data_IF_848025765005
#
_entry.id   IF_848025765005
#
_cell.length_a   1.000
_cell.length_b   1.000
_cell.length_c   1.000
_cell.angle_alpha   90.00
_cell.angle_beta   90.00
_cell.angle_gamma   90.00
#
_symmetry.space_group_name_H-M   'P 1'
#
loop_
_entity.id
_entity.type
_entity.pdbx_description
1 polymer ?
#
# COMPACT_ATOMS: atom_id res chain seq x y z
N UNK A 1 44.61 56.65 -43.54
CA UNK A 1 43.66 55.86 -42.03
C UNK A 1 42.13 55.62 -42.74
N UNK A 2 41.62 56.53 -43.29
CA UNK A 2 40.09 56.77 -43.94
C UNK A 2 39.69 55.57 -45.06
N UNK A 3 40.78 54.52 -45.28
CA UNK A 3 40.45 53.39 -46.39
C UNK A 3 40.02 52.14 -45.73
N UNK A 4 40.03 52.07 -44.18
CA UNK A 4 39.87 51.27 -43.07
C UNK A 4 38.58 51.18 -42.98
N UNK A 5 38.07 52.80 -42.72
CA UNK A 5 36.47 52.52 -42.12
C UNK A 5 35.84 52.31 -43.40
N UNK A 6 35.90 52.47 -44.57
CA UNK A 6 34.65 51.89 -46.15
C UNK A 6 34.62 50.44 -45.95
N UNK A 7 35.77 50.11 -45.36
CA UNK A 7 36.26 48.40 -46.00
C UNK A 7 35.12 47.56 -44.54
N UNK A 8 34.90 48.61 -43.31
CA UNK A 8 34.49 47.83 -41.94
C UNK A 8 32.89 48.39 -42.20
N UNK A 9 32.18 49.49 -43.32
CA UNK A 9 31.15 49.29 -43.33
C UNK A 9 30.32 48.57 -44.44
N UNK A 10 31.27 48.04 -45.36
CA UNK A 10 30.55 47.17 -46.43
C UNK A 10 30.71 45.60 -46.03
N UNK A 11 31.43 45.49 -44.53
CA UNK A 11 30.96 44.06 -44.21
C UNK A 11 30.06 44.39 -43.30
N UNK A 12 29.04 44.68 -42.98
CA UNK A 12 27.91 45.12 -42.10
C UNK A 12 26.67 45.05 -42.78
N UNK A 13 26.64 44.91 -44.21
CA UNK A 13 25.13 45.46 -44.98
C UNK A 13 25.13 43.70 -45.56
N UNK A 14 25.37 42.77 -44.26
CA UNK A 14 24.94 41.22 -44.38
C UNK A 14 23.91 41.34 -44.37
N UNK A 15 23.61 40.69 -46.29
CA UNK A 15 21.87 40.41 -46.34
C UNK A 15 21.58 39.35 -45.09
N UNK A 16 20.28 40.05 -44.68
CA UNK A 16 19.68 38.90 -43.45
C UNK A 16 19.43 37.53 -44.38
N UNK A 17 19.81 36.71 -43.86
CA UNK A 17 19.56 35.50 -44.52
C UNK A 17 18.03 35.31 -44.98
N UNK A 18 17.81 35.07 -46.19
CA UNK A 18 16.50 34.92 -46.43
C UNK A 18 15.74 33.81 -45.64
N UNK A 19 14.44 34.62 -45.01
CA UNK A 19 13.88 33.54 -43.85
C UNK A 19 13.25 32.22 -44.77
N UNK A 20 13.40 31.43 -43.99
CA UNK A 20 12.87 30.04 -44.57
C UNK A 20 11.50 29.75 -44.47
N UNK A 21 10.88 29.69 -45.63
CA UNK A 21 9.59 29.11 -45.46
C UNK A 21 9.32 28.58 -44.23
N UNK A 22 8.46 28.85 -43.73
CA UNK A 22 7.53 28.22 -42.42
C UNK A 22 7.71 26.56 -42.68
N UNK A 23 7.03 26.62 -43.69
CA UNK A 23 6.62 24.85 -44.41
C UNK A 23 7.86 23.93 -44.00
N UNK A 24 8.75 24.44 -44.80
CA UNK A 24 10.28 24.18 -44.55
C UNK A 24 10.53 23.98 -43.27
N UNK A 25 10.62 25.25 -41.98
CA UNK A 25 11.07 24.81 -41.20
C UNK A 25 10.36 23.87 -40.12
N UNK A 26 9.01 23.86 -40.15
CA UNK A 26 7.83 22.99 -40.18
C UNK A 26 8.01 21.38 -40.27
N UNK A 27 8.43 21.04 -41.88
CA UNK A 27 8.94 19.72 -42.07
C UNK A 27 9.72 19.04 -41.42
N UNK A 28 11.08 20.49 -41.55
CA UNK A 28 12.14 19.85 -41.09
C UNK A 28 12.17 19.75 -39.13
N UNK A 29 11.73 20.69 -38.56
CA UNK A 29 11.41 20.18 -37.20
C UNK A 29 10.07 19.07 -37.06
N UNK A 30 9.49 18.65 -37.81
CA UNK A 30 9.17 17.16 -37.32
C UNK A 30 9.93 15.96 -37.59
N UNK A 31 10.49 16.24 -39.12
CA UNK A 31 11.92 15.12 -39.36
C UNK A 31 12.44 15.22 -37.81
N UNK A 32 13.26 16.23 -37.50
CA UNK A 32 13.90 16.01 -36.61
C UNK A 32 13.41 15.04 -35.39
N UNK A 33 12.29 15.64 -35.34
CA UNK A 33 11.90 14.88 -33.76
C UNK A 33 11.34 13.70 -34.38
N UNK A 34 11.08 13.31 -35.72
CA UNK A 34 10.99 11.63 -35.60
C UNK A 34 12.21 10.81 -35.51
N UNK A 35 13.45 11.30 -35.53
CA UNK A 35 14.43 10.91 -35.36
C UNK A 35 15.18 10.77 -33.88
N UNK A 36 14.50 11.64 -33.71
CA UNK A 36 14.67 11.71 -31.77
C UNK A 36 13.61 10.59 -31.03
N UNK A 37 12.69 10.09 -31.56
CA UNK A 37 11.68 9.41 -31.16
C UNK A 37 12.50 8.12 -31.59
N UNK A 38 13.24 7.66 -32.58
CA UNK A 38 13.73 6.28 -33.03
C UNK A 38 15.07 6.74 -32.34
N UNK A 39 16.09 7.41 -31.82
CA UNK A 39 17.20 7.74 -31.04
C UNK A 39 16.70 7.22 -29.36
N UNK A 40 15.67 7.71 -29.20
CA UNK A 40 15.12 7.40 -27.51
C UNK A 40 14.54 6.01 -27.91
N UNK A 41 14.16 5.30 -28.70
CA UNK A 41 13.64 3.90 -28.40
C UNK A 41 14.94 2.98 -28.89
N UNK A 42 15.56 3.40 -29.71
CA UNK A 42 17.48 2.64 -29.63
C UNK A 42 18.05 3.11 -28.02
N UNK A 43 17.82 3.63 -27.21
CA UNK A 43 18.73 4.02 -26.04
C UNK A 43 19.64 5.19 -26.21
N UNK A 44 19.71 5.87 -27.79
CA UNK A 44 20.88 6.61 -27.73
C UNK A 44 20.46 8.16 -27.04
N UNK A 45 20.23 8.40 -25.35
CA UNK A 45 19.56 8.98 -25.28
C UNK A 45 20.26 10.39 -25.09
N UNK A 46 21.81 10.13 -25.35
CA UNK A 46 22.44 12.03 -25.98
C UNK A 46 21.78 12.65 -27.27
N UNK A 47 21.93 11.76 -28.00
CA UNK A 47 21.60 11.85 -29.47
C UNK A 47 20.40 12.41 -29.42
N UNK A 48 19.25 11.85 -29.00
CA UNK A 48 17.48 12.29 -28.78
C UNK A 48 17.64 13.51 -28.24
N UNK A 49 17.78 13.69 -27.01
CA UNK A 49 18.25 15.25 -25.99
C UNK A 49 18.77 16.00 -27.31
N UNK A 50 19.41 15.73 -27.78
CA UNK A 50 20.50 16.65 -28.98
C UNK A 50 19.38 17.43 -29.97
N UNK A 51 19.16 15.92 -31.36
CA UNK A 51 17.51 16.16 -32.00
C UNK A 51 16.34 16.79 -30.94
N UNK A 52 15.98 16.96 -29.97
CA UNK A 52 14.81 17.27 -29.62
C UNK A 52 14.77 18.91 -29.88
N UNK A 53 16.29 19.16 -28.82
CA UNK A 53 15.69 20.60 -28.38
C UNK A 53 16.08 20.84 -30.00
N UNK A 54 16.96 20.47 -31.20
CA UNK A 54 16.96 20.99 -32.42
C UNK A 54 15.44 20.92 -33.38
N UNK A 55 15.10 20.14 -32.80
CA UNK A 55 13.50 19.93 -33.53
C UNK A 55 12.74 21.16 -32.73
N UNK A 56 12.75 21.68 -31.18
CA UNK A 56 12.16 22.86 -30.95
C UNK A 56 12.63 23.89 -31.43
N UNK A 57 13.77 24.11 -31.30
CA UNK A 57 14.63 25.51 -32.13
C UNK A 57 13.99 25.52 -33.65
N UNK A 58 14.24 24.58 -34.89
CA UNK A 58 13.87 24.53 -36.43
C UNK A 58 12.42 25.65 -36.35
N UNK A 59 11.33 24.98 -35.58
CA UNK A 59 9.98 25.76 -35.00
C UNK A 59 9.52 25.47 -34.13
N UNK A 60 9.10 26.72 -33.53
CA UNK A 60 9.20 26.59 -31.99
C UNK A 60 7.51 26.81 -31.95
N UNK A 61 7.00 27.28 -33.14
CA UNK A 61 5.77 27.39 -33.53
C UNK A 61 4.74 25.79 -33.71
N UNK A 62 5.62 24.83 -33.70
CA UNK A 62 5.10 23.44 -34.20
C UNK A 62 4.59 22.78 -33.44
N UNK A 63 3.42 22.03 -33.52
CA UNK A 63 2.39 21.20 -32.75
C UNK A 63 3.30 20.67 -32.08
N UNK A 64 4.25 19.77 -32.53
CA UNK A 64 5.31 18.70 -31.85
C UNK A 64 6.45 19.81 -30.42
N UNK A 65 6.50 20.57 -30.73
CA UNK A 65 7.38 21.37 -29.60
C UNK A 65 6.98 21.50 -28.29
N UNK A 66 6.01 21.22 -27.91
CA UNK A 66 5.77 21.31 -26.23
C UNK A 66 5.76 19.58 -26.01
N UNK A 67 5.99 18.68 -27.05
CA UNK A 67 6.23 17.39 -26.71
C UNK A 67 7.54 16.95 -26.55
N UNK A 68 8.16 18.19 -27.62
CA UNK A 68 9.52 17.58 -27.61
C UNK A 68 10.40 18.18 -26.50
N UNK A 69 10.09 19.68 -25.97
CA UNK A 69 10.05 19.98 -24.40
C UNK A 69 10.02 19.26 -23.52
N UNK A 70 8.66 18.57 -23.42
CA UNK A 70 8.63 17.87 -22.11
C UNK A 70 9.59 16.74 -22.18
N UNK A 71 9.67 16.26 -23.29
CA UNK A 71 10.77 15.40 -23.23
C UNK A 71 12.16 15.30 -23.02
N UNK A 72 13.00 16.17 -23.70
CA UNK A 72 14.22 16.76 -23.64
C UNK A 72 14.12 17.38 -22.15
N UNK A 73 13.53 17.95 -20.91
CA UNK A 73 13.39 18.22 -19.67
C UNK A 73 13.46 16.64 -19.20
N UNK A 74 12.55 15.64 -19.24
CA UNK A 74 12.92 14.10 -18.97
C UNK A 74 14.58 13.89 -19.21
N UNK A 75 15.06 13.85 -20.09
CA UNK A 75 15.85 13.34 -20.39
C UNK A 75 17.04 14.04 -19.87
N UNK A 76 17.36 15.57 -19.61
CA UNK A 76 18.37 16.12 -18.99
C UNK A 76 17.98 15.82 -17.36
N UNK A 77 17.00 15.58 -16.64
CA UNK A 77 16.72 15.02 -15.72
C UNK A 77 17.47 13.93 -15.03
N UNK A 78 18.13 13.03 -16.51
CA UNK A 78 18.04 11.50 -16.25
C UNK A 78 19.72 11.15 -17.10
N UNK A 79 20.64 12.12 -17.09
CA UNK A 79 21.29 12.48 -17.88
C UNK A 79 22.86 12.17 -17.17
N UNK A 80 22.59 11.74 -15.91
CA UNK A 80 23.38 11.19 -14.97
C UNK A 80 24.66 10.22 -15.37
N UNK A 81 25.76 10.17 -15.15
CA UNK A 81 26.59 9.35 -15.65
C UNK A 81 26.56 9.17 -17.54
N UNK A 82 26.29 10.26 -18.28
CA UNK A 82 26.31 10.32 -19.42
C UNK A 82 25.24 9.11 -20.21
N UNK A 83 23.94 9.54 -19.51
CA UNK A 83 23.20 8.57 -19.34
C UNK A 83 23.29 7.04 -19.65
N UNK A 84 24.45 6.74 -19.24
CA UNK A 84 24.71 5.08 -18.31
C UNK A 84 23.74 4.46 -18.05
N UNK A 85 23.50 4.87 -16.90
CA UNK A 85 22.71 4.15 -15.54
C UNK A 85 21.12 4.44 -16.08
N UNK A 86 20.98 5.54 -17.28
CA UNK A 86 19.70 5.37 -17.88
C UNK A 86 19.05 4.53 -19.05
N UNK A 87 20.29 4.36 -19.59
CA UNK A 87 20.20 3.27 -20.92
C UNK A 87 20.00 1.65 -19.90
N UNK A 88 20.74 1.48 -18.85
CA UNK A 88 20.42 0.23 -17.88
C UNK A 88 19.14 -0.02 -17.32
N UNK A 89 18.70 1.04 -16.88
CA UNK A 89 17.23 0.68 -16.29
C UNK A 89 16.58 0.62 -17.73
N UNK A 90 16.59 1.51 -18.45
CA UNK A 90 15.11 1.86 -19.38
C UNK A 90 15.42 0.36 -20.10
N UNK A 91 16.77 -0.39 -20.54
CA UNK A 91 16.69 -1.70 -20.85
C UNK A 91 15.72 -2.96 -20.08
N UNK A 92 16.11 -2.97 -18.97
CA UNK A 92 15.18 -3.74 -18.41
C UNK A 92 13.72 -3.46 -18.02
N UNK A 93 13.21 -2.24 -17.74
CA UNK A 93 11.94 -1.77 -17.71
C UNK A 93 11.07 -1.84 -18.75
N UNK A 94 11.78 -1.91 -20.24
CA UNK A 94 11.37 -2.09 -21.56
C UNK A 94 11.21 -3.67 -22.27
N UNK A 95 12.32 -4.39 -21.52
CA UNK A 95 12.16 -5.58 -22.42
C UNK A 95 11.32 -6.54 -20.97
N UNK A 96 10.20 -7.25 -21.44
CA UNK A 96 9.50 -7.60 -20.87
C UNK A 96 10.35 -8.76 -19.96
N UNK A 97 10.90 -9.94 -20.53
CA UNK A 97 11.68 -10.89 -20.50
C UNK A 97 12.50 -10.61 -18.85
N UNK A 98 12.97 -9.27 -19.66
CA UNK A 98 14.55 -9.14 -18.46
C UNK A 98 13.68 -8.53 -17.39
N UNK A 99 12.52 -7.90 -17.46
CA UNK A 99 11.83 -7.27 -16.14
C UNK A 99 11.20 -8.70 -15.46
N UNK A 100 10.58 -9.33 -16.18
CA UNK A 100 10.18 -10.64 -15.81
C UNK A 100 11.12 -11.90 -15.08
N UNK A 101 12.59 -11.82 -15.38
CA UNK A 101 13.93 -12.45 -14.35
C UNK A 101 14.35 -11.58 -13.61
N UNK A 102 14.06 -12.96 -11.91
CA UNK A 102 15.05 -12.25 -11.18
C UNK A 102 16.40 -12.15 -10.82
N UNK A 103 17.00 -12.80 -11.83
CA UNK A 103 18.35 -12.38 -12.15
C UNK A 103 18.94 -11.15 -12.59
N UNK A 104 18.07 -10.73 -13.90
CA UNK A 104 18.22 -9.19 -14.16
C UNK A 104 17.92 -8.12 -13.63
N UNK A 105 16.97 -8.40 -12.39
CA UNK A 105 16.84 -7.57 -11.69
C UNK A 105 17.55 -7.29 -10.41
N UNK A 106 17.87 -8.84 -9.88
CA UNK A 106 19.54 -8.82 -8.73
C UNK A 106 20.54 -7.73 -9.30
N UNK A 107 20.83 -8.44 -10.41
CA UNK A 107 21.91 -7.51 -11.40
C UNK A 107 21.83 -6.43 -11.56
N UNK A 108 20.63 -5.67 -12.15
CA UNK A 108 20.12 -4.46 -11.99
C UNK A 108 20.03 -3.45 -11.07
N UNK A 109 20.23 -4.19 -9.41
CA UNK A 109 20.36 -3.54 -8.21
C UNK A 109 21.66 -3.70 -7.79
N UNK A 110 22.81 -4.34 -8.05
CA UNK A 110 23.92 -4.80 -7.88
C UNK A 110 24.96 -3.60 -8.51
N UNK A 111 23.82 -3.05 -9.78
CA UNK A 111 24.67 -1.92 -10.92
C UNK A 111 24.58 -0.54 -10.34
N UNK A 112 23.17 -0.82 -9.65
CA UNK A 112 22.27 0.55 -9.26
C UNK A 112 23.13 1.07 -8.14
N UNK A 113 23.95 0.30 -7.14
CA UNK A 113 24.99 0.90 -6.34
C UNK A 113 26.24 1.62 -6.46
N UNK A 114 26.62 1.12 -8.09
CA UNK A 114 27.46 1.89 -8.78
C UNK A 114 27.38 3.00 -9.15
N UNK A 115 26.02 3.30 -9.67
CA UNK A 115 25.50 4.29 -10.25
C UNK A 115 26.05 5.92 -9.38
N UNK A 116 25.75 7.07 -9.85
CA UNK A 116 26.49 8.23 -9.47
C UNK A 116 25.17 8.29 -8.44
N UNK A 117 25.28 9.30 -7.89
CA UNK A 117 24.03 9.53 -6.76
C UNK A 117 23.09 11.04 -7.27
N UNK A 118 21.87 10.37 -7.46
CA UNK A 118 20.90 10.81 -8.55
C UNK A 118 19.44 10.10 -9.02
N UNK A 119 18.67 10.74 -9.57
CA UNK A 119 17.17 10.06 -9.85
C UNK A 119 17.69 8.34 -10.43
N UNK A 120 17.90 8.02 -11.76
CA UNK A 120 18.00 7.43 -12.03
C UNK A 120 18.31 5.99 -11.13
N UNK A 121 19.38 5.98 -10.00
CA UNK A 121 19.51 5.14 -8.92
C UNK A 121 18.39 5.34 -8.41
N UNK A 122 17.27 6.09 -7.41
CA UNK A 122 16.61 5.56 -6.91
C UNK A 122 15.48 4.78 -7.91
N UNK A 123 15.15 5.21 -9.00
CA UNK A 123 14.27 4.70 -9.75
C UNK A 123 14.23 3.04 -10.49
N UNK A 124 15.99 2.77 -10.57
CA UNK A 124 16.09 1.31 -10.75
C UNK A 124 16.00 0.69 -9.42
N UNK A 125 16.06 1.38 -7.53
CA UNK A 125 15.47 0.89 -6.51
C UNK A 125 14.10 0.34 -6.56
N UNK A 126 13.35 1.23 -6.74
CA UNK A 126 11.82 1.59 -7.06
C UNK A 126 11.21 0.25 -8.01
N UNK A 127 11.99 0.34 -9.31
CA UNK A 127 11.60 -1.22 -9.88
C UNK A 127 12.09 -2.27 -9.59
N UNK A 128 13.20 -2.04 -8.90
CA UNK A 128 13.65 -4.08 -8.38
C UNK A 128 12.75 -4.27 -7.07
N UNK A 129 12.39 -3.13 -6.49
CA UNK A 129 11.53 -3.33 -4.93
C UNK A 129 10.05 -3.74 -5.53
N UNK A 130 9.55 -3.27 -6.49
CA UNK A 130 8.45 -3.61 -7.09
C UNK A 130 8.11 -5.24 -7.96
N UNK A 131 9.45 -5.58 -8.07
CA UNK A 131 9.18 -6.61 -9.00
C UNK A 131 9.36 -7.86 -7.41
N UNK A 132 10.50 -7.30 -6.41
CA UNK A 132 10.56 -8.23 -6.08
C UNK A 132 9.17 -8.39 -4.81
N UNK A 133 8.22 -7.69 -4.24
CA UNK A 133 7.37 -7.33 -3.66
C UNK A 133 6.01 -8.51 -4.55
N UNK A 134 6.21 -7.99 -5.94
CA UNK A 134 4.57 -8.60 -6.47
C UNK A 134 5.30 -9.49 -7.47
N UNK A 135 6.23 -9.89 -7.56
CA UNK A 135 6.24 -10.63 -8.82
C UNK A 135 7.34 -11.88 -8.39
N UNK A 136 8.48 -11.44 -7.06
CA UNK A 136 9.09 -12.57 -7.20
C UNK A 136 8.82 -13.48 -5.77
N UNK A 137 8.07 -12.86 -4.84
CA UNK A 137 7.76 -13.16 -3.57
C UNK A 137 8.96 -13.11 -2.58
N UNK A 138 10.21 -11.96 -2.74
CA UNK A 138 10.65 -11.15 -1.71
C UNK A 138 10.34 -10.24 -1.64
N UNK A 139 9.41 -9.97 -0.26
CA UNK A 139 8.58 -8.83 0.49
C UNK A 139 10.13 -8.29 1.05
N UNK A 140 11.04 -8.88 1.64
CA UNK A 140 11.83 -8.39 2.49
C UNK A 140 13.15 -7.86 2.07
N UNK A 141 13.35 -7.94 0.67
CA UNK A 141 14.15 -7.31 -0.21
C UNK A 141 13.81 -6.00 -0.80
N UNK A 142 12.15 -6.06 -0.75
CA UNK A 142 11.91 -4.89 -1.14
C UNK A 142 11.43 -3.82 -0.43
N UNK A 143 11.10 -4.22 1.14
CA UNK A 143 11.59 -3.22 2.18
C UNK A 143 12.94 -2.79 2.23
N UNK A 144 13.70 -3.33 2.03
CA UNK A 144 14.91 -3.17 1.90
C UNK A 144 15.00 -1.78 1.29
N UNK A 145 14.57 -2.09 -0.03
CA UNK A 145 14.98 -0.80 -1.17
C UNK A 145 14.24 0.23 -1.01
N UNK A 146 12.67 0.21 -0.34
CA UNK A 146 12.01 1.31 0.15
C UNK A 146 12.61 2.08 0.57
N UNK A 147 13.05 1.56 1.73
CA UNK A 147 13.71 1.99 2.88
C UNK A 147 14.75 3.07 2.64
N UNK A 148 15.27 2.70 1.40
CA UNK A 148 16.84 3.66 1.15
C UNK A 148 15.83 4.88 -0.01
N UNK A 149 14.35 4.64 -0.82
CA UNK A 149 14.15 5.14 -1.46
C UNK A 149 13.14 6.31 -0.43
N UNK A 150 13.03 5.78 0.45
CA UNK A 150 12.25 7.30 1.60
C UNK A 150 12.98 7.70 2.09
N UNK A 151 14.44 7.48 2.25
CA UNK A 151 15.20 8.62 2.98
C UNK A 151 16.12 8.88 1.89
N UNK A 152 16.28 8.48 0.69
CA UNK A 152 17.45 9.53 -0.09
C UNK A 152 16.71 10.72 -0.61
N UNK A 153 17.36 11.46 -0.42
CA UNK A 153 16.91 13.22 -0.39
C UNK A 153 17.07 13.60 -2.23
N UNK A 154 17.61 12.67 -3.58
CA UNK A 154 17.55 12.61 -4.62
C UNK A 154 16.17 11.98 -4.89
N UNK A 155 15.28 11.46 -4.00
CA UNK A 155 14.24 11.19 -4.45
C UNK A 155 12.86 12.24 -5.03
N UNK A 156 12.20 11.89 -6.12
CA UNK A 156 11.30 12.56 -6.55
C UNK A 156 9.91 12.57 -4.93
N UNK A 157 10.11 13.70 -4.57
CA UNK A 157 8.75 13.79 -3.39
C UNK A 157 7.16 12.97 -3.78
N UNK A 158 7.03 12.56 -5.16
CA UNK A 158 5.64 11.63 -5.17
C UNK A 158 6.42 10.30 -4.99
N UNK A 159 7.70 9.64 -5.94
CA UNK A 159 8.25 8.39 -5.46
C UNK A 159 8.60 8.34 -4.08
N UNK A 160 8.64 8.83 -3.49
CA UNK A 160 9.09 8.70 -1.94
C UNK A 160 8.39 8.51 -1.15
N UNK A 161 6.61 9.64 -1.60
CA UNK A 161 5.86 9.23 -0.65
C UNK A 161 5.36 7.97 -1.34
N UNK A 162 5.30 7.66 -2.90
CA UNK A 162 4.66 5.93 -3.09
C UNK A 162 5.36 5.09 -2.47
N UNK A 163 6.44 4.91 -2.25
CA UNK A 163 7.72 4.52 -1.48
C UNK A 163 7.14 3.43 -0.02
N UNK A 164 6.90 5.13 0.93
CA UNK A 164 6.81 4.92 1.82
C UNK A 164 5.21 4.14 2.30
N UNK A 165 4.15 4.86 1.30
CA UNK A 165 2.49 3.77 1.38
C UNK A 165 3.11 2.20 1.19
N UNK A 166 4.21 1.69 0.02
CA UNK A 166 4.60 0.65 -0.25
C UNK A 166 5.11 -0.32 0.84
N UNK A 167 5.98 0.44 1.46
CA UNK A 167 7.01 0.05 2.72
C UNK A 167 6.26 -0.08 3.87
N UNK A 168 4.64 0.36 4.03
CA UNK A 168 4.24 0.67 5.34
C UNK A 168 3.20 -0.78 4.74
N UNK A 169 2.76 -0.65 3.35
CA UNK A 169 1.71 -1.57 3.09
C UNK A 169 2.41 -2.86 3.17
N UNK A 170 3.29 -3.15 2.99
CA UNK A 170 4.31 -4.43 2.92
C UNK A 170 4.60 -5.07 4.62
N UNK A 171 5.00 -3.81 5.53
CA UNK A 171 5.15 -3.94 6.99
C UNK A 171 3.55 -4.99 7.61
N UNK A 172 2.54 -4.01 7.05
CA UNK A 172 1.27 -4.14 7.70
C UNK A 172 0.61 -6.02 7.16
N UNK A 173 0.83 -6.06 5.93
CA UNK A 173 0.93 -7.40 4.79
C UNK A 173 1.26 -8.61 5.82
N UNK A 174 2.98 -7.86 6.70
CA UNK A 174 3.34 -9.03 6.92
C UNK A 174 2.69 -9.23 8.65
N UNK A 175 2.05 -8.21 9.22
CA UNK A 175 1.09 -8.39 10.95
C UNK A 175 2.31 -7.58 11.48
N UNK A 176 3.44 -6.84 10.94
CA UNK A 176 4.91 -6.18 11.49
C UNK A 176 4.48 -4.76 11.42
N UNK A 177 3.39 -4.37 13.11
CA UNK A 177 2.94 -2.86 12.85
C UNK A 177 4.37 -1.92 13.69
N UNK A 178 5.14 -2.58 14.05
CA UNK A 178 6.59 -1.91 14.63
C UNK A 178 6.93 -0.91 13.57
N UNK A 179 7.60 -2.07 12.26
CA UNK A 179 8.03 -1.66 11.04
C UNK A 179 7.09 -0.37 10.30
N UNK A 180 5.62 -1.07 10.49
CA UNK A 180 4.90 -0.15 9.63
C UNK A 180 5.20 1.28 10.59
N UNK A 181 4.66 1.62 11.95
CA UNK A 181 4.92 2.39 12.53
C UNK A 181 6.40 3.27 11.82
N UNK A 182 7.09 3.05 11.99
CA UNK A 182 8.40 2.75 11.81
C UNK A 182 8.51 3.42 10.43
N UNK A 183 8.23 2.82 9.36
CA UNK A 183 8.04 3.52 8.22
C UNK A 183 7.51 4.62 8.12
N UNK A 184 6.05 4.93 8.39
CA UNK A 184 5.65 6.03 8.54
C UNK A 184 6.56 6.95 8.95
N UNK A 185 7.48 7.13 10.36
CA UNK A 185 7.93 8.10 11.10
C UNK A 185 8.86 8.27 9.99
N UNK A 186 9.34 7.35 9.34
CA UNK A 186 10.80 7.67 8.32
C UNK A 186 10.54 8.67 7.57
N UNK A 187 9.14 8.61 6.77
CA UNK A 187 8.80 8.91 6.20
C UNK A 187 8.93 10.65 6.58
N UNK A 188 8.85 11.66 7.51
CA UNK A 188 8.51 12.36 8.27
C UNK A 188 7.46 13.37 7.28
N UNK A 189 7.81 14.72 6.74
CA UNK A 189 7.07 15.55 6.25
C UNK A 189 6.35 15.39 4.71
N UNK A 190 7.21 14.18 4.04
CA UNK A 190 6.77 13.43 3.11
C UNK A 190 5.65 12.32 3.14
N UNK A 191 5.23 11.64 4.46
CA UNK A 191 4.49 11.27 4.54
C UNK A 191 2.73 11.41 3.99
N UNK A 192 2.01 10.92 3.97
CA UNK A 192 0.93 11.42 3.53
C UNK A 192 0.53 11.10 4.59
N UNK A 193 -0.50 11.82 5.63
CA UNK A 193 -1.11 12.28 6.64
C UNK A 193 -2.19 11.35 6.76
N UNK A 194 -2.53 10.36 5.59
CA UNK A 194 -3.00 9.02 5.49
C UNK A 194 -2.65 8.12 6.33
N UNK A 195 -1.62 7.96 5.97
CA UNK A 195 -0.57 6.98 5.90
C UNK A 195 -0.39 6.53 7.52
N UNK A 196 0.05 7.64 8.49
CA UNK A 196 -0.33 7.63 10.06
C UNK A 196 -1.40 7.05 10.46
N UNK A 197 -2.35 7.94 9.51
CA UNK A 197 -3.88 7.32 10.68
C UNK A 197 -4.22 6.07 10.05
N UNK A 198 -4.07 5.26 9.36
CA UNK A 198 -4.07 3.70 8.60
C UNK A 198 -3.32 2.85 9.33
N UNK A 199 -2.26 2.92 9.58
CA UNK A 199 -0.98 2.46 10.73
C UNK A 199 -1.69 2.48 12.08
N UNK A 200 -2.28 3.60 12.51
CA UNK A 200 -2.53 3.13 14.00
C UNK A 200 -4.03 3.27 13.97
N UNK A 201 -4.90 2.69 12.93
CA UNK A 201 -6.05 1.79 12.79
C UNK A 201 -5.83 0.30 12.77
N UNK A 202 -4.34 -0.38 12.74
CA UNK A 202 -4.40 -1.27 12.29
C UNK A 202 -3.59 -1.65 13.57
N UNK A 203 -3.27 -1.03 14.45
CA UNK A 203 -2.41 -0.82 15.57
C UNK A 203 -3.79 -1.10 16.53
N UNK A 204 -4.69 -0.36 16.58
CA UNK A 204 -6.04 -0.40 17.81
C UNK A 204 -6.47 -1.60 17.05
N UNK A 205 -6.76 -1.88 16.05
CA UNK A 205 -7.40 -3.05 15.85
C UNK A 205 -6.53 -4.67 16.13
N UNK A 206 -5.49 -4.43 16.00
CA UNK A 206 -4.34 -5.74 16.61
C UNK A 206 -5.13 -5.79 18.58
N UNK A 207 -4.97 -4.47 18.75
CA UNK A 207 -4.86 -4.59 20.34
C UNK A 207 -6.27 -4.77 20.79
N UNK A 208 -7.68 -4.57 20.10
CA UNK A 208 -8.70 -5.40 19.77
C UNK A 208 -9.07 -6.51 20.10
N UNK A 209 -7.88 -7.06 18.90
CA UNK A 209 -8.12 -8.41 18.39
C UNK A 209 -7.72 -9.35 19.88
N UNK A 210 -6.35 -8.98 20.11
CA UNK A 210 -5.41 -9.45 20.96
C UNK A 210 -6.69 -9.53 22.56
N UNK A 211 -7.12 -8.09 22.83
CA UNK A 211 -8.12 -7.68 24.25
C UNK A 211 -9.24 -9.04 24.09
N UNK A 212 -10.01 -8.73 22.84
CA UNK A 212 -10.96 -9.99 22.75
C UNK A 212 -10.49 -11.29 22.85
N UNK A 213 -9.72 -11.47 22.59
CA UNK A 213 -9.30 -12.73 22.46
C UNK A 213 -9.37 -13.31 24.11
N UNK A 214 -8.18 -12.55 25.05
CA UNK A 214 -8.08 -12.08 26.34
C UNK A 214 -9.17 -12.06 27.07
N UNK A 215 -9.89 -11.60 26.76
CA UNK A 215 -11.41 -11.57 27.39
C UNK A 215 -12.21 -13.34 27.37
N UNK A 216 -12.49 -13.64 26.00
CA UNK A 216 -12.92 -14.58 26.03
C UNK A 216 -12.25 -15.71 26.69
N UNK A 217 -10.79 -15.89 26.50
CA UNK A 217 -10.02 -16.99 27.07
C UNK A 217 -10.18 -16.57 29.16
N UNK A 218 -10.10 -15.27 29.75
CA UNK A 218 -10.74 -14.75 30.83
C UNK A 218 -12.29 -15.44 31.34
N UNK A 219 -13.07 -15.41 30.57
CA UNK A 219 -13.92 -15.92 30.88
C UNK A 219 -14.58 -17.13 31.07
N UNK A 220 -13.71 -17.85 30.13
CA UNK A 220 -13.57 -19.46 29.52
C UNK A 220 -12.55 -19.96 30.82
N UNK A 221 -12.18 -19.47 31.71
CA UNK A 221 -10.99 -19.49 32.83
C UNK A 221 -12.06 -19.72 34.18
N UNK A 222 -12.48 -18.56 33.99
CA UNK A 222 -13.52 -18.51 35.30
C UNK A 222 -14.65 -19.34 35.43
N UNK A 223 -15.59 -19.43 34.03
CA UNK A 223 -16.69 -20.60 34.17
C UNK A 223 -15.81 -22.17 34.09
N UNK A 224 -14.85 -22.62 33.47
CA UNK A 224 -14.18 -23.47 34.02
C UNK A 224 -14.11 -23.92 35.85
N UNK A 225 -13.74 -22.99 36.18
CA UNK A 225 -13.02 -23.01 37.62
C UNK A 225 -14.85 -22.99 38.80
N UNK A 226 -15.59 -22.23 38.37
CA UNK A 226 -16.55 -22.45 38.74
C UNK A 226 -17.28 -23.88 38.93
N UNK A 227 -17.26 -24.31 37.50
CA UNK A 227 -17.34 -25.81 36.81
C UNK A 227 -16.72 -26.63 37.84
N UNK A 228 -15.91 -26.52 38.24
CA UNK A 228 -14.69 -27.56 38.77
C UNK A 228 -15.42 -27.26 40.42
N UNK A 229 -14.80 -25.98 40.86
CA UNK A 229 -15.83 -25.35 42.04
C UNK A 229 -17.24 -26.32 42.48
N UNK A 230 -18.18 -26.49 41.73
CA UNK A 230 -19.48 -27.10 41.55
C UNK A 230 -19.02 -28.52 41.52
N UNK A 231 -18.44 -28.91 40.94
CA UNK A 231 -18.17 -30.38 40.80
C UNK A 231 -17.49 -30.90 42.37
N UNK A 232 -16.59 -30.32 42.58
CA UNK A 232 -15.73 -30.24 44.55
C UNK A 232 -17.10 -30.17 45.09
N UNK A 233 -18.40 -29.35 45.05
CA UNK A 233 -19.30 -29.43 45.59
C UNK A 233 -20.61 -30.74 45.69
N UNK A 234 -20.55 -31.18 44.92
CA UNK A 234 -21.14 -32.50 44.19
C UNK A 234 -22.62 -31.20 43.31
N UNK A 235 -22.50 -30.28 43.05
CA UNK A 235 -23.77 -29.73 42.44
C UNK A 235 -23.37 -29.29 41.25
N UNK A 236 -22.97 -30.51 40.64
CA UNK A 236 -22.97 -30.72 38.84
C UNK A 236 -24.38 -31.00 38.17
N UNK A 237 -24.64 -31.56 39.18
CA UNK A 237 -26.69 -31.53 38.13
C UNK A 237 -27.32 -30.49 38.14
N UNK A 238 -27.10 -29.19 38.86
CA UNK A 238 -27.66 -28.00 38.58
C UNK A 238 -26.95 -27.74 37.75
N UNK A 239 -25.73 -27.75 36.93
CA UNK A 239 -24.73 -27.03 35.93
C UNK A 239 -25.69 -28.05 34.65
N UNK A 240 -26.15 -29.16 34.96
CA UNK A 240 -26.27 -29.90 33.62
C UNK A 240 -27.79 -29.49 33.38
N UNK A 241 -28.41 -29.77 34.33
CA UNK A 241 -30.08 -29.42 34.53
C UNK A 241 -30.23 -28.10 33.94
N UNK A 242 -29.41 -27.06 34.71
CA UNK A 242 -29.89 -25.74 33.67
C UNK A 242 -29.62 -25.72 32.38
N UNK A 243 -28.40 -26.58 31.80
CA UNK A 243 -27.73 -26.18 30.74
C UNK A 243 -28.90 -26.96 29.42
N UNK A 244 -29.54 -28.51 29.76
CA UNK A 244 -30.43 -28.89 29.56
C UNK A 244 -31.40 -28.05 29.08
N UNK A 245 -32.12 -27.48 30.31
CA UNK A 245 -33.33 -26.58 29.71
C UNK A 245 -33.19 -25.24 29.31
N UNK A 246 -32.05 -24.57 29.11
CA UNK A 246 -31.75 -23.51 28.28
C UNK A 246 -31.50 -24.06 26.75
N UNK A 247 -30.52 -25.25 26.78
CA UNK A 247 -29.91 -25.60 25.39
C UNK A 247 -30.37 -25.05 24.42
N UNK A 248 -31.76 -25.33 24.04
CA UNK A 248 -33.05 -25.25 22.77
C UNK A 248 -32.97 -24.19 22.65
N UNK A 249 -33.56 -23.41 23.36
CA UNK A 249 -33.82 -21.55 23.72
C UNK A 249 -32.54 -21.27 23.19
N UNK A 250 -31.21 -21.38 23.56
CA UNK A 250 -30.46 -20.79 23.00
C UNK A 250 -29.59 -21.07 21.70
N UNK A 251 -29.74 -22.32 21.02
CA UNK A 251 -30.18 -22.48 20.12
C UNK A 251 -30.77 -22.16 18.96
N UNK A 252 -32.19 -21.90 19.20
CA UNK A 252 -32.90 -21.26 18.54
C UNK A 252 -33.10 -19.93 18.22
N UNK A 253 -32.35 -19.45 19.60
CA UNK A 253 -32.23 -17.56 19.58
C UNK A 253 -30.59 -17.46 18.90
N UNK A 254 -29.81 -18.16 18.69
CA UNK A 254 -28.57 -18.25 17.74
C UNK A 254 -29.40 -18.04 16.12
N UNK A 255 -29.77 -19.20 15.96
CA UNK A 255 -30.07 -19.49 15.12
C UNK A 255 -31.30 -18.34 14.30
N UNK A 256 -31.76 -17.82 15.24
CA UNK A 256 -33.06 -16.70 15.06
C UNK A 256 -32.33 -15.56 14.10
N UNK A 257 -30.81 -14.92 15.30
CA UNK A 257 -29.88 -14.17 15.09
C UNK A 257 -29.06 -14.05 13.85
N UNK A 258 -28.81 -15.63 13.57
CA UNK A 258 -28.28 -16.12 12.33
C UNK A 258 -29.06 -15.71 10.85
N UNK A 259 -30.22 -16.27 10.54
CA UNK A 259 -31.16 -16.16 9.50
C UNK A 259 -31.47 -14.92 9.80
N UNK A 260 -32.00 -14.02 10.64
CA UNK A 260 -32.48 -12.92 10.60
C UNK A 260 -31.49 -11.73 10.21
N UNK A 261 -30.56 -12.11 11.06
CA UNK A 261 -29.62 -11.00 10.32
C UNK A 261 -28.87 -11.09 9.10
N UNK A 262 -28.80 -12.72 8.70
CA UNK A 262 -28.26 -13.04 7.14
C UNK A 262 -29.25 -12.43 6.24
N UNK A 263 -30.60 -12.19 6.38
CA UNK A 263 -31.77 -11.81 5.44
C UNK A 263 -31.51 -10.41 5.07
N UNK A 264 -31.91 -9.70 6.80
CA UNK A 264 -31.73 -8.14 6.66
C UNK A 264 -30.55 -7.86 5.52
N UNK A 265 -29.39 -8.40 5.93
CA UNK A 265 -28.23 -8.21 5.26
C UNK A 265 -28.14 -8.22 3.73
N UNK A 266 -28.97 -9.49 3.44
CA UNK A 266 -28.76 -9.61 1.71
C UNK A 266 -29.46 -8.54 1.20
N UNK A 267 -30.64 -7.84 2.00
CA UNK A 267 -31.85 -7.16 1.22
C UNK A 267 -31.32 -5.47 1.14
N UNK A 268 -30.67 -5.10 2.16
CA UNK A 268 -29.88 -3.77 2.20
C UNK A 268 -28.77 -3.25 1.55
N UNK A 269 -27.56 -4.22 1.73
CA UNK A 269 -26.56 -4.06 0.66
C UNK A 269 -26.61 -5.29 0.00
N UNK A 270 -26.69 -5.54 -1.62
CA UNK A 270 -25.59 -6.74 -2.25
C UNK A 270 -24.92 -7.85 -1.28
N UNK A 271 -25.00 -7.72 0.27
CA UNK A 271 -24.86 -7.85 1.27
C UNK A 271 -24.07 -9.66 1.56
N UNK A 272 -22.65 -9.87 2.41
CA UNK A 272 -22.25 -10.94 2.46
C UNK A 272 -23.19 -11.02 3.92
N UNK A 273 -24.06 -12.70 3.61
CA UNK A 273 -24.40 -12.94 4.84
C UNK A 273 -23.40 -13.75 6.02
N UNK A 274 -21.89 -13.95 5.73
CA UNK A 274 -21.38 -14.84 5.88
C UNK A 274 -21.08 -14.19 7.77
N UNK A 275 -20.96 -12.80 7.88
CA UNK A 275 -21.00 -12.44 9.44
C UNK A 275 -21.93 -12.84 10.50
N UNK A 276 -22.83 -12.54 10.11
CA UNK A 276 -24.47 -12.97 10.67
C UNK A 276 -24.57 -14.31 11.12
N UNK A 277 -24.44 -15.38 9.87
CA UNK A 277 -24.30 -16.69 10.37
C UNK A 277 -22.92 -17.51 11.21
N UNK A 278 -21.93 -16.64 10.60
CA UNK A 278 -20.30 -17.12 12.12
C UNK A 278 -20.71 -16.73 13.37
N UNK A 279 -21.41 -15.26 13.44
CA UNK A 279 -21.76 -14.77 14.56
C UNK A 279 -22.36 -15.88 15.55
N UNK A 280 -23.89 -16.03 14.81
CA UNK A 280 -24.67 -17.13 15.13
C UNK A 280 -23.90 -18.40 16.18
N UNK A 281 -23.18 -19.20 15.03
CA UNK A 281 -22.53 -20.64 15.50
C UNK A 281 -21.46 -20.26 16.68
N UNK A 282 -21.22 -18.91 17.18
CA UNK A 282 -19.96 -17.99 18.02
C UNK A 282 -20.69 -18.07 19.09
N UNK A 283 -22.40 -17.39 19.20
CA UNK A 283 -23.11 -17.31 20.07
C UNK A 283 -23.33 -18.29 21.15
N UNK A 284 -23.61 -19.55 20.04
CA UNK A 284 -23.69 -20.67 21.03
C UNK A 284 -22.52 -21.03 22.04
N UNK A 285 -21.62 -21.81 21.69
CA UNK A 285 -20.63 -21.60 22.91
C UNK A 285 -20.44 -21.03 24.19
N UNK A 286 -20.59 -19.53 23.72
CA UNK A 286 -20.49 -18.31 24.12
C UNK A 286 -21.89 -18.20 25.63
N UNK A 287 -23.11 -18.43 25.11
CA UNK A 287 -24.30 -18.65 25.83
C UNK A 287 -24.26 -19.67 27.20
N UNK A 288 -23.44 -21.30 26.29
CA UNK A 288 -23.25 -22.08 27.02
C UNK A 288 -22.02 -21.72 28.52
N UNK A 289 -21.51 -21.56 27.76
CA UNK A 289 -20.29 -21.14 28.83
C UNK A 289 -21.01 -20.15 30.41
N UNK A 290 -21.51 -18.78 29.55
CA UNK A 290 -22.14 -17.70 30.24
C UNK A 290 -23.08 -18.56 31.52
N UNK A 291 -24.09 -19.47 30.95
CA UNK A 291 -25.39 -20.06 31.24
C UNK A 291 -24.62 -20.98 32.68
N UNK A 292 -23.38 -22.12 32.32
CA UNK A 292 -22.90 -22.83 33.08
C UNK A 292 -22.09 -21.64 34.27
N UNK A 293 -21.14 -20.76 33.96
CA UNK A 293 -20.93 -20.09 34.61
C UNK A 293 -21.89 -19.21 35.83
N UNK A 294 -22.87 -19.08 35.41
CA UNK A 294 -24.16 -18.83 36.30
C UNK A 294 -24.79 -19.53 36.98
N UNK A 295 -25.10 -20.65 36.59
CA UNK A 295 -25.43 -21.98 37.44
C UNK A 295 -24.68 -22.23 38.01
N UNK A 296 -22.96 -22.38 38.21
CA UNK A 296 -22.55 -22.74 39.20
C UNK A 296 -21.78 -21.58 39.94
N UNK A 297 -21.90 -20.65 39.82
CA UNK A 297 -21.43 -19.27 40.53
C UNK A 297 -22.47 -18.53 42.12
N UNK A 298 -21.78 -17.81 43.10
CA UNK A 298 -22.52 -17.59 44.33
C UNK A 298 -23.34 -16.50 43.60
N UNK A 299 -24.74 -16.50 44.43
CA UNK A 299 -26.06 -15.81 44.41
C UNK A 299 -25.81 -14.20 44.68
N UNK A 300 -24.40 -13.63 45.12
CA UNK A 300 -24.13 -12.31 45.74
C UNK A 300 -24.58 -11.25 44.32
N UNK A 301 -25.54 -10.37 44.67
CA UNK A 301 -25.81 -9.05 43.17
C UNK A 301 -24.16 -9.43 42.92
N UNK A 302 -23.90 -8.57 43.14
CA UNK A 302 -22.27 -8.59 42.88
C UNK A 302 -21.73 -8.88 41.82
N UNK A 303 -21.45 -10.30 42.21
CA UNK A 303 -21.04 -11.40 41.05
C UNK A 303 -21.92 -11.97 40.23
N UNK A 304 -23.51 -11.22 40.38
CA UNK A 304 -24.58 -11.49 38.92
C UNK A 304 -23.74 -10.47 38.09
N UNK A 305 -23.99 -9.12 38.43
CA UNK A 305 -23.66 -7.82 37.31
C UNK A 305 -21.69 -7.97 36.94
N UNK A 306 -21.30 -8.74 37.74
CA UNK A 306 -19.33 -8.83 37.19
C UNK A 306 -19.85 -10.12 35.77
N UNK A 307 -20.73 -11.03 36.21
CA UNK A 307 -20.71 -12.11 35.73
C UNK A 307 -21.59 -11.00 33.91
N UNK A 308 -22.22 -10.52 34.27
CA UNK A 308 -23.44 -10.25 33.20
C UNK A 308 -22.24 -8.91 32.87
N UNK A 309 -21.58 -8.08 33.08
CA UNK A 309 -20.62 -7.46 32.14
C UNK A 309 -19.85 -8.26 31.73
N UNK A 310 -19.12 -9.32 32.05
CA UNK A 310 -17.86 -10.08 31.83
C UNK A 310 -18.25 -10.65 29.79
N UNK A 311 -19.42 -11.20 30.52
CA UNK A 311 -20.35 -12.01 28.99
C UNK A 311 -20.75 -10.99 28.25
N UNK A 312 -21.30 -9.59 28.08
CA UNK A 312 -21.49 -8.79 27.66
C UNK A 312 -20.13 -7.95 26.57
N UNK A 313 -18.80 -7.83 27.50
CA UNK A 313 -17.66 -7.62 26.52
C UNK A 313 -17.44 -8.98 25.83
N UNK A 314 -17.39 -9.95 26.71
CA UNK A 314 -16.99 -11.81 25.75
C UNK A 314 -18.07 -11.84 24.25
N UNK A 315 -19.53 -11.12 24.22
CA UNK A 315 -20.24 -11.20 23.36
C UNK A 315 -19.77 -10.16 22.04
N UNK A 316 -19.50 -8.70 22.89
CA UNK A 316 -18.71 -7.48 22.14
C UNK A 316 -17.54 -8.21 21.21
N UNK A 317 -16.84 -8.59 22.43
CA UNK A 317 -15.13 -9.47 21.53
C UNK A 317 -15.52 -10.44 20.38
N UNK A 318 -16.30 -11.21 20.85
CA UNK A 318 -16.96 -12.36 19.95
C UNK A 318 -17.56 -11.91 18.50
N UNK A 319 -18.20 -10.54 18.54
CA UNK A 319 -18.94 -10.16 17.46
C UNK A 319 -17.01 -9.46 16.61
N UNK A 320 -16.57 -8.81 17.72
CA UNK A 320 -15.27 -8.41 16.79
C UNK A 320 -14.47 -8.97 16.28
N UNK A 321 -14.31 -10.55 16.70
CA UNK A 321 -12.92 -10.95 15.92
C UNK A 321 -14.36 -12.17 14.60
N UNK A 322 -15.16 -12.60 15.10
CA UNK A 322 -16.30 -12.27 13.65
C UNK A 322 -16.30 -11.39 12.56
N UNK A 323 -15.97 -10.71 12.76
CA UNK A 323 -16.40 -9.21 11.76
C UNK A 323 -14.95 -9.29 11.13
N UNK A 324 -13.95 -9.08 11.93
CA UNK A 324 -12.73 -9.31 11.31
C UNK A 324 -12.37 -10.53 10.60
N UNK A 325 -12.79 -11.32 10.97
CA UNK A 325 -12.62 -13.09 10.46
C UNK A 325 -13.48 -12.89 8.96
N UNK A 326 -14.08 -12.22 8.66
CA UNK A 326 -15.46 -12.01 7.40
C UNK A 326 -14.87 -11.13 6.46
N UNK A 327 -14.37 -10.20 6.90
CA UNK A 327 -14.47 -8.85 6.17
C UNK A 327 -13.62 -7.93 6.90
N UNK A 328 -12.74 -7.27 6.58
CA UNK A 328 -11.52 -5.82 7.52
C UNK A 328 -12.72 -4.63 6.94
N UNK A 329 -13.34 -4.65 6.12
CA UNK A 329 -13.69 -3.24 5.48
C UNK A 329 -15.65 -3.16 6.15
N UNK A 330 -15.31 -4.31 6.98
CA UNK A 330 -16.62 -3.90 7.91
C UNK A 330 -16.38 -3.17 8.88
N UNK A 331 -14.95 -3.41 9.79
CA UNK A 331 -14.55 -2.43 10.60
C UNK A 331 -13.95 -1.09 10.40
N UNK A 332 -14.08 -0.58 8.92
CA UNK A 332 -13.44 0.50 8.76
C UNK A 332 -14.34 1.57 8.57
N UNK A 333 -16.09 0.91 8.55
CA UNK A 333 -16.82 1.78 8.99
C UNK A 333 -17.46 2.11 10.58
N UNK A 334 -16.49 1.65 11.42
CA UNK A 334 -16.26 1.88 12.50
C UNK A 334 -15.23 2.28 13.02
N UNK A 335 -14.40 3.01 12.03
CA UNK A 335 -13.17 3.68 12.63
C UNK A 335 -12.11 2.77 12.42
N UNK A 336 -11.89 1.61 12.29
CA UNK A 336 -11.12 0.47 12.66
C UNK A 336 -10.32 -0.06 11.47
#
# INVERSE_FOLDING_TARGET
MLLIAILAFARRAGAAPAEEPQEIRRARAETLFREAEKDDEAFAFARALGRYDEARAADPTSPRAPRAEARAAILRAHAEGDFVPFTKLERVRRDPALSSDPAAIDALVSEAETFPEGRVRVEAWVLAAEAYAHRFGRPGDAMRLLRRVVVDAKADPVLARKAARDLVGLHLGAGDLAGATEAARLAGDRADPKLARDVARAARRQTLHYASICALLAIAALAARAVVAAARRGTLGDVASALRKIGPLVVAYAAYVAIAGGVLASRYEQGNAKPFLSFGVVLVPLFLVARAWGAAGGARPAAKAARAVACAAGAIGAGFLVLESVDVAYLEGLGL
#
